data_IF_035215222249
#
_entry.id   IF_035215222249
#
_cell.length_a   1.000
_cell.length_b   1.000
_cell.length_c   1.000
_cell.angle_alpha   90.00
_cell.angle_beta   90.00
_cell.angle_gamma   90.00
#
_symmetry.space_group_name_H-M   'P 1'
#
loop_
_entity.id
_entity.type
_entity.pdbx_description
1 polymer ?
#
# COMPACT_ATOMS: atom_id res chain seq x y z
N UNK A 1 -11.90 7.53 1.29
CA UNK A 1 -11.83 5.87 0.24
C UNK A 1 -12.89 5.35 1.52
N UNK A 2 -13.82 4.61 0.90
CA UNK A 2 -14.34 3.54 1.49
C UNK A 2 -13.89 2.30 2.33
N UNK A 3 -14.57 1.13 3.19
CA UNK A 3 -13.12 0.37 3.37
C UNK A 3 -13.34 -0.75 2.24
N UNK A 4 -14.40 -1.25 1.22
CA UNK A 4 -14.01 -1.85 0.23
C UNK A 4 -13.39 -1.64 -0.87
N UNK A 5 -12.97 0.03 -1.02
CA UNK A 5 -11.37 0.39 -1.92
C UNK A 5 -10.62 0.49 -1.37
N UNK A 6 -10.48 0.68 0.05
CA UNK A 6 -9.34 -0.03 1.15
C UNK A 6 -8.72 -1.08 0.45
N UNK A 7 -9.51 -2.07 0.76
CA UNK A 7 -9.19 -3.78 0.68
C UNK A 7 -8.98 -4.09 -0.61
N UNK A 8 -9.69 -3.60 -1.55
CA UNK A 8 -9.32 -3.50 -3.34
C UNK A 8 -7.81 -3.41 -3.45
N UNK A 9 -7.40 -1.76 -3.24
CA UNK A 9 -6.50 -1.19 -3.44
C UNK A 9 -5.47 -1.84 -2.75
N UNK A 10 -5.42 -2.25 -1.89
CA UNK A 10 -4.25 -2.70 -1.09
C UNK A 10 -4.12 -4.27 -2.00
N UNK A 11 -4.81 -4.86 -1.90
CA UNK A 11 -4.84 -6.18 -2.70
C UNK A 11 -4.35 -6.03 -4.05
N UNK A 12 -4.24 -4.90 -5.13
CA UNK A 12 -3.87 -4.72 -6.48
C UNK A 12 -2.14 -4.57 -5.96
N UNK A 13 -1.95 -4.26 -4.44
CA UNK A 13 -0.91 -3.44 -4.21
C UNK A 13 0.47 -5.17 -3.38
N UNK A 14 -0.67 -6.16 -4.13
CA UNK A 14 0.09 -7.33 -2.84
C UNK A 14 0.30 -6.99 -1.32
N UNK A 15 -0.73 -6.21 -1.38
CA UNK A 15 -0.70 -5.73 0.49
C UNK A 15 -1.81 -6.42 1.43
N UNK A 16 -1.57 -7.11 2.22
CA UNK A 16 -2.72 -7.29 3.16
C UNK A 16 -3.40 -6.21 4.28
N UNK A 17 -4.02 -6.45 5.24
CA UNK A 17 -4.37 -5.19 6.17
C UNK A 17 -3.37 -5.64 7.28
N UNK A 18 -2.50 -6.71 7.38
CA UNK A 18 -1.67 -7.03 8.65
C UNK A 18 -0.32 -6.53 8.02
N UNK A 19 0.05 -6.23 6.32
CA UNK A 19 1.47 -5.56 6.09
C UNK A 19 1.33 -4.21 6.06
N UNK A 20 -0.02 -3.91 5.73
CA UNK A 20 -0.18 -2.22 5.57
C UNK A 20 0.08 -2.28 6.65
N UNK A 21 -0.98 -2.41 8.18
CA UNK A 21 -0.88 -1.86 9.23
C UNK A 21 1.17 -1.60 9.59
N UNK A 22 1.67 -2.99 9.71
CA UNK A 22 3.47 -2.84 9.44
C UNK A 22 3.89 -1.60 9.00
N UNK A 23 4.08 -1.53 7.64
CA UNK A 23 4.42 -0.45 6.81
C UNK A 23 3.95 0.83 7.64
N UNK A 24 2.53 1.41 7.87
CA UNK A 24 2.05 2.26 7.91
C UNK A 24 1.80 2.79 9.17
N UNK A 25 2.85 2.04 10.17
CA UNK A 25 3.08 1.70 11.79
C UNK A 25 1.68 2.36 12.05
N UNK A 26 0.80 1.72 12.22
CA UNK A 26 -0.24 1.84 12.72
C UNK A 26 -0.89 0.30 13.23
N UNK A 27 -1.71 0.52 14.17
CA UNK A 27 -2.09 -0.90 14.82
C UNK A 27 -3.08 -1.53 14.12
N UNK A 28 -2.69 -2.59 13.85
CA UNK A 28 -4.01 -4.09 12.94
C UNK A 28 -5.48 -3.80 13.53
N UNK A 29 -5.14 -3.68 15.03
CA UNK A 29 -6.76 -4.00 15.31
C UNK A 29 -7.15 -2.47 15.32
N UNK A 30 -6.69 -1.63 15.05
CA UNK A 30 -7.11 0.06 14.92
C UNK A 30 -7.63 -0.39 13.44
N UNK A 31 -7.02 -0.70 12.32
CA UNK A 31 -7.78 -1.09 10.92
C UNK A 31 -8.83 -2.02 10.96
N UNK A 32 -9.58 -3.10 11.69
CA UNK A 32 -9.78 -4.21 11.39
C UNK A 32 -11.21 -3.74 12.23
N UNK A 33 -10.87 -2.82 13.58
CA UNK A 33 -12.18 -2.41 14.36
C UNK A 33 -12.94 -1.16 14.08
N UNK A 34 -11.70 -0.41 13.48
CA UNK A 34 -12.45 1.31 13.08
C UNK A 34 -12.55 1.28 11.56
N UNK A 35 -12.58 0.51 10.73
CA UNK A 35 -12.73 1.13 9.87
C UNK A 35 -13.08 -0.28 8.70
N UNK A 36 -14.88 0.19 9.37
CA UNK A 36 -16.30 -0.61 9.26
C UNK A 36 -16.54 0.04 7.67
N UNK A 37 -17.68 -0.32 6.95
CA UNK A 37 -18.10 -0.36 5.73
C UNK A 37 -19.19 1.36 6.42
N UNK A 38 -19.49 1.69 7.69
CA UNK A 38 -20.25 2.59 7.40
C UNK A 38 -18.98 4.09 8.23
N UNK A 39 -17.44 4.02 8.35
CA UNK A 39 -16.77 5.00 8.50
C UNK A 39 -15.97 5.00 7.71
N UNK A 40 -15.35 6.35 7.90
CA UNK A 40 -14.45 6.74 6.74
C UNK A 40 -13.06 6.30 7.09
N UNK A 41 -12.50 5.85 6.09
CA UNK A 41 -10.95 5.85 6.44
C UNK A 41 -9.96 7.09 6.74
N UNK A 42 -9.06 7.32 7.51
CA UNK A 42 -8.39 8.16 7.51
C UNK A 42 -8.05 8.86 6.09
N UNK A 43 -8.00 10.40 6.18
CA UNK A 43 -7.94 10.88 4.64
C UNK A 43 -6.48 10.76 3.86
N UNK A 44 -5.44 10.54 4.83
CA UNK A 44 -3.86 9.71 4.67
C UNK A 44 -3.46 8.56 4.36
N UNK A 45 -4.91 7.92 3.85
CA UNK A 45 -4.63 6.37 3.67
C UNK A 45 -4.62 6.32 2.03
N UNK A 46 -5.22 7.32 1.36
CA UNK A 46 -5.41 7.52 -0.02
C UNK A 46 -4.10 7.79 -0.67
N UNK A 47 -3.33 9.23 -0.07
CA UNK A 47 -2.24 9.28 -0.32
C UNK A 47 -0.75 8.72 -0.07
N UNK A 48 -1.15 8.08 0.92
CA UNK A 48 -0.25 6.74 1.36
C UNK A 48 0.03 5.79 0.14
N UNK A 49 -1.21 5.03 -0.08
CA UNK A 49 -0.92 4.05 -1.05
C UNK A 49 -0.63 4.85 -2.53
N UNK A 50 -0.90 5.92 -2.91
CA UNK A 50 -0.58 6.38 -4.19
C UNK A 50 0.81 6.58 -3.99
N UNK A 51 1.83 6.88 -3.27
CA UNK A 51 2.52 6.96 -3.24
C UNK A 51 3.68 5.66 -3.23
N UNK A 52 3.30 4.67 -2.26
CA UNK A 52 3.81 3.55 -2.09
C UNK A 52 3.94 3.10 -3.42
N UNK A 53 2.41 3.07 -4.36
CA UNK A 53 2.20 2.36 -5.52
C UNK A 53 3.58 3.10 -6.36
N UNK A 54 3.67 4.34 -6.07
CA UNK A 54 4.99 4.48 -7.03
C UNK A 54 6.13 4.27 -6.86
N UNK A 55 6.66 4.30 -5.51
CA UNK A 55 7.79 3.61 -4.86
C UNK A 55 7.97 2.13 -5.43
N UNK A 56 6.91 1.55 -5.66
CA UNK A 56 6.85 -0.40 -6.12
C UNK A 56 7.51 -0.46 -7.32
N UNK A 57 6.69 0.66 -7.81
CA UNK A 57 6.86 0.46 -9.36
C UNK A 57 8.43 1.10 -9.73
N UNK A 58 9.12 1.75 -9.03
CA UNK A 58 10.25 2.95 -9.05
C UNK A 58 11.49 1.87 -8.97
N UNK A 59 11.05 0.94 -7.93
CA UNK A 59 12.19 -0.53 -7.47
C UNK A 59 12.06 -1.05 -8.36
N UNK A 60 10.79 -1.69 -8.65
CA UNK A 60 10.67 -2.72 -10.32
C UNK A 60 11.51 -2.36 -11.34
N UNK A 61 11.20 -0.92 -11.37
CA UNK A 61 11.85 -0.33 -12.92
C UNK A 61 13.41 -0.26 -12.91
N UNK A 62 14.57 0.09 -11.68
CA UNK A 62 15.64 -0.27 -11.58
C UNK A 62 16.02 -1.14 -11.51
N UNK A 63 15.34 -2.44 -10.61
CA UNK A 63 15.98 -3.89 -10.84
C UNK A 63 15.95 -4.28 -12.50
N UNK A 64 14.88 -3.64 -12.99
CA UNK A 64 14.55 -4.37 -14.47
C UNK A 64 15.59 -3.24 -15.01
N UNK A 65 16.45 -2.07 -15.10
CA UNK A 65 17.78 -1.66 -15.30
C UNK A 65 19.47 -2.11 -14.64
N UNK A 66 18.96 -2.88 -13.59
CA UNK A 66 20.37 -3.60 -13.19
C UNK A 66 20.85 -4.20 -13.51
N UNK A 67 19.76 -5.49 -14.32
CA UNK A 67 19.94 -6.50 -15.35
C UNK A 67 21.05 -6.30 -16.56
N UNK A 68 21.32 -4.94 -16.96
CA UNK A 68 21.80 -4.16 -18.29
C UNK A 68 22.87 -3.25 -17.27
N UNK A 69 23.31 -2.98 -16.15
CA UNK A 69 24.54 -2.54 -15.76
C UNK A 69 26.02 -2.90 -16.01
N UNK A 70 26.08 -4.71 -16.00
CA UNK A 70 26.95 -5.18 -16.16
C UNK A 70 27.37 -5.61 -17.64
N UNK A 71 26.62 -5.37 -18.63
CA UNK A 71 27.06 -5.60 -19.93
C UNK A 71 27.83 -5.10 -20.99
N UNK A 72 29.22 -4.17 -19.99
CA UNK A 72 29.84 -3.51 -21.04
C UNK A 72 31.08 -3.45 -20.16
#
# INVERSE_FOLDING_TARGET
MTRLEFDKKIKELDLTRKTFAEIANVSYSGISTNWKDDKEIPSWVEPFLYYYEKSKTFDTFLSAIEKYKDKD
#
